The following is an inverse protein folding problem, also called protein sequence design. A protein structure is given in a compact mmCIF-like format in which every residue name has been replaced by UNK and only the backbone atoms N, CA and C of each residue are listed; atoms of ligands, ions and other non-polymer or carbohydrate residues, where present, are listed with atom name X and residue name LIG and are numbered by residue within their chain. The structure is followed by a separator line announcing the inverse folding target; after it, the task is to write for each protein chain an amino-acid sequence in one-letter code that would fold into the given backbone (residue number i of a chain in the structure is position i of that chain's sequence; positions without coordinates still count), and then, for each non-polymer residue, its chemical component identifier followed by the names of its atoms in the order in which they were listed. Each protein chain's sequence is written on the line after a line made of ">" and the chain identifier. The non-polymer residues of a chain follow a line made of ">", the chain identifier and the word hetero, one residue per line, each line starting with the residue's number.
data_IF_838468419608
#
_entry.id   IF_838468419608
#
_cell.length_a   1.000
_cell.length_b   1.000
_cell.length_c   1.000
_cell.angle_alpha   90.00
_cell.angle_beta   90.00
_cell.angle_gamma   90.00
#
_symmetry.space_group_name_H-M   'P 1'
#
loop_
_entity.id
_entity.type
_entity.pdbx_description
1 polymer ?
#
# COMPACT_ATOMS: atom_id res chain seq x y z
N UNK A 1 14.03 96.36 -51.60
CA UNK A 1 13.53 94.91 -52.03
C UNK A 1 13.76 94.01 -52.94
N UNK A 2 14.37 93.03 -52.38
CA UNK A 2 15.11 91.58 -53.05
C UNK A 2 14.16 90.80 -53.11
N UNK A 3 13.71 90.51 -54.35
CA UNK A 3 12.47 89.51 -54.81
C UNK A 3 13.51 88.34 -55.47
N UNK A 4 13.29 87.54 -54.87
CA UNK A 4 13.77 85.99 -54.70
C UNK A 4 13.17 85.45 -56.18
N UNK A 5 14.27 84.61 -57.25
CA UNK A 5 13.18 84.17 -58.43
C UNK A 5 12.97 82.94 -57.82
N UNK A 6 11.65 82.25 -58.54
CA UNK A 6 10.89 81.34 -58.22
C UNK A 6 11.83 80.13 -58.08
N UNK A 7 11.43 79.02 -57.48
CA UNK A 7 12.30 77.21 -57.64
C UNK A 7 11.52 77.04 -58.92
N UNK A 8 12.42 76.44 -59.47
CA UNK A 8 12.52 75.53 -60.96
C UNK A 8 11.30 74.60 -60.57
N UNK A 9 10.45 74.21 -61.31
CA UNK A 9 10.02 72.72 -61.13
C UNK A 9 10.46 71.25 -61.09
N UNK A 10 10.46 70.18 -60.34
CA UNK A 10 11.58 69.30 -60.22
C UNK A 10 11.22 68.43 -61.60
N UNK A 11 12.05 67.97 -61.99
CA UNK A 11 12.30 67.16 -63.49
C UNK A 11 11.09 66.04 -63.31
N UNK A 12 10.01 65.94 -64.39
CA UNK A 12 9.06 65.10 -64.28
C UNK A 12 9.62 64.17 -64.87
N UNK A 13 10.16 63.31 -63.70
CA UNK A 13 10.67 61.63 -64.00
C UNK A 13 9.50 60.90 -64.77
N UNK A 14 9.96 60.30 -66.16
CA UNK A 14 9.21 59.74 -67.04
C UNK A 14 8.11 58.17 -65.61
N UNK A 15 6.55 58.36 -66.10
CA UNK A 15 6.52 57.27 -65.32
C UNK A 15 7.06 55.35 -65.46
N UNK A 16 7.45 55.18 -64.59
CA UNK A 16 8.17 53.70 -64.58
C UNK A 16 7.14 53.02 -64.65
N UNK A 17 7.06 52.22 -65.87
CA UNK A 17 5.95 50.75 -65.96
C UNK A 17 6.67 49.90 -64.81
N UNK A 18 6.07 49.53 -63.69
CA UNK A 18 6.65 48.93 -63.20
C UNK A 18 5.46 47.73 -63.92
N UNK A 19 6.43 46.46 -64.21
CA UNK A 19 6.01 45.44 -64.13
C UNK A 19 5.82 44.61 -63.12
N UNK A 20 4.82 44.65 -62.65
CA UNK A 20 4.45 43.70 -61.15
C UNK A 20 4.78 42.02 -61.28
N UNK A 21 5.89 41.70 -61.46
CA UNK A 21 6.46 40.33 -61.89
C UNK A 21 5.84 39.73 -60.40
N UNK A 22 4.78 39.16 -59.99
CA UNK A 22 4.52 38.68 -59.05
C UNK A 22 5.70 37.41 -58.70
N UNK A 23 5.87 37.30 -57.45
CA UNK A 23 6.46 35.57 -57.18
C UNK A 23 5.98 34.57 -57.59
N UNK A 24 6.74 33.26 -57.81
CA UNK A 24 6.61 32.06 -58.99
C UNK A 24 5.78 31.24 -57.66
N UNK A 25 4.68 30.74 -57.71
CA UNK A 25 4.34 29.85 -56.67
C UNK A 25 5.22 28.68 -56.89
N UNK A 26 5.79 28.38 -57.32
CA UNK A 26 6.28 26.98 -57.26
C UNK A 26 8.32 27.51 -56.02
N UNK A 27 8.61 28.69 -56.32
CA UNK A 27 9.26 29.49 -55.32
C UNK A 27 8.77 29.50 -53.86
N UNK A 28 7.72 29.41 -53.55
CA UNK A 28 6.94 29.54 -52.22
C UNK A 28 7.38 28.45 -51.93
N UNK A 29 6.61 27.29 -52.65
CA UNK A 29 6.47 25.77 -52.15
C UNK A 29 7.95 25.00 -52.11
N UNK A 30 8.91 25.95 -52.81
CA UNK A 30 10.76 25.76 -52.75
C UNK A 30 11.24 25.97 -51.12
N UNK A 31 10.39 27.79 -50.87
CA UNK A 31 11.25 27.70 -49.20
C UNK A 31 10.38 27.14 -48.52
N UNK A 32 8.63 26.88 -48.54
CA UNK A 32 8.04 25.96 -47.88
C UNK A 32 8.70 24.37 -47.02
N UNK A 33 9.21 24.02 -48.43
CA UNK A 33 9.84 22.90 -48.02
C UNK A 33 11.54 22.57 -47.62
N UNK A 34 12.30 23.51 -48.25
CA UNK A 34 13.55 24.03 -47.39
C UNK A 34 13.35 23.99 -45.86
N UNK A 35 12.19 24.78 -45.40
CA UNK A 35 12.05 25.56 -44.20
C UNK A 35 10.97 24.12 -43.09
N UNK A 36 11.06 23.19 -44.14
CA UNK A 36 9.87 21.91 -43.70
C UNK A 36 8.41 22.40 -42.87
N UNK A 37 8.04 23.68 -43.82
CA UNK A 37 6.78 24.24 -42.92
C UNK A 37 5.48 22.96 -43.61
N UNK A 38 4.80 23.13 -42.50
CA UNK A 38 3.40 22.68 -42.65
C UNK A 38 2.33 22.92 -43.60
N UNK A 39 1.28 22.27 -44.40
CA UNK A 39 0.50 23.11 -45.17
C UNK A 39 -0.18 23.71 -44.84
N UNK A 40 -0.62 24.41 -43.66
CA UNK A 40 -1.42 25.14 -43.37
C UNK A 40 -0.07 26.86 -43.45
N UNK A 41 0.88 26.26 -42.97
CA UNK A 41 2.11 27.39 -43.05
C UNK A 41 2.27 27.83 -44.38
N UNK A 42 2.69 26.50 -45.10
CA UNK A 42 2.87 27.00 -46.60
C UNK A 42 1.73 27.88 -47.37
N UNK A 43 0.34 27.17 -46.84
CA UNK A 43 -0.72 28.25 -47.41
C UNK A 43 -1.04 30.01 -46.68
N UNK A 44 -0.07 30.15 -45.89
CA UNK A 44 -0.47 31.54 -45.20
C UNK A 44 1.13 31.90 -45.87
N UNK A 45 2.17 31.71 -46.36
CA UNK A 45 2.86 31.65 -47.28
C UNK A 45 2.66 32.44 -48.61
N UNK A 46 1.97 31.50 -49.05
CA UNK A 46 0.72 31.90 -50.70
C UNK A 46 0.30 32.90 -50.61
N UNK A 47 -0.56 33.16 -49.18
CA UNK A 47 -1.66 34.36 -49.31
C UNK A 47 -0.70 35.54 -48.90
N UNK A 48 -0.08 35.51 -48.39
CA UNK A 48 0.96 36.81 -47.51
C UNK A 48 1.27 37.54 -49.29
N UNK A 49 1.91 36.41 -50.55
CA UNK A 49 2.32 37.05 -51.39
C UNK A 49 1.47 37.72 -52.51
N UNK A 50 0.31 37.01 -52.10
CA UNK A 50 -0.99 37.45 -52.99
C UNK A 50 -1.50 38.74 -52.64
N UNK A 51 -1.24 38.71 -51.25
CA UNK A 51 -1.50 40.29 -50.45
C UNK A 51 -0.62 41.36 -50.88
N UNK A 52 0.53 40.91 -50.84
CA UNK A 52 1.94 42.00 -51.11
C UNK A 52 2.15 42.18 -52.44
N UNK A 53 1.24 41.18 -53.04
CA UNK A 53 1.34 41.41 -54.68
C UNK A 53 0.03 42.82 -55.29
N UNK A 54 -1.02 42.44 -54.33
CA UNK A 54 -2.26 43.60 -54.62
C UNK A 54 -1.57 45.46 -55.02
N UNK A 55 -2.31 46.13 -55.94
CA UNK A 55 -1.95 47.41 -56.22
C UNK A 55 -0.95 47.77 -56.58
N UNK A 56 0.33 48.82 -55.87
CA UNK A 56 1.73 49.32 -56.36
C UNK A 56 2.28 48.28 -55.11
N UNK A 57 2.25 47.38 -54.32
CA UNK A 57 2.65 46.15 -53.95
C UNK A 57 3.95 46.62 -53.09
N UNK A 58 4.28 45.11 -52.57
CA UNK A 58 5.47 45.14 -52.08
C UNK A 58 7.33 45.08 -53.76
N UNK A 59 7.70 46.00 -53.62
CA UNK A 59 8.95 45.36 -54.18
C UNK A 59 9.29 43.77 -54.50
N UNK A 60 9.45 43.17 -55.81
CA UNK A 60 9.86 41.77 -55.29
C UNK A 60 11.07 41.29 -54.27
N UNK A 61 12.25 42.40 -54.24
CA UNK A 61 12.98 41.74 -53.24
C UNK A 61 12.50 42.30 -51.53
N UNK A 62 11.69 43.00 -51.56
CA UNK A 62 10.93 43.27 -50.19
C UNK A 62 10.39 42.31 -50.06
N UNK A 63 9.10 41.70 -50.86
CA UNK A 63 8.10 40.54 -50.34
C UNK A 63 9.44 39.42 -50.51
N UNK A 64 10.45 39.21 -51.09
CA UNK A 64 10.91 37.81 -51.03
C UNK A 64 11.48 38.25 -49.77
N UNK A 65 12.57 38.52 -49.16
CA UNK A 65 12.81 38.96 -47.76
C UNK A 65 12.07 38.68 -46.65
N UNK A 66 10.77 39.17 -47.02
CA UNK A 66 9.42 39.36 -45.98
C UNK A 66 8.93 37.68 -45.49
N UNK A 67 8.82 37.33 -46.88
CA UNK A 67 8.34 35.63 -47.27
C UNK A 67 9.52 34.45 -46.63
N UNK A 68 10.68 35.20 -47.00
CA UNK A 68 11.86 33.90 -46.32
C UNK A 68 11.90 34.10 -44.54
N UNK A 69 11.44 35.81 -44.32
CA UNK A 69 11.32 36.09 -42.85
C UNK A 69 10.65 35.03 -42.09
N UNK A 70 8.94 35.37 -42.83
CA UNK A 70 8.31 34.47 -42.57
C UNK A 70 8.27 32.78 -42.18
N UNK A 71 8.74 32.33 -43.20
CA UNK A 71 9.15 30.77 -42.90
C UNK A 71 10.09 31.04 -42.22
N UNK A 72 10.99 31.49 -42.18
CA UNK A 72 11.88 31.05 -41.15
C UNK A 72 11.11 31.14 -39.68
N UNK A 73 10.77 32.22 -38.90
CA UNK A 73 9.86 32.35 -38.02
C UNK A 73 8.68 30.97 -37.98
N UNK A 74 8.32 30.96 -39.02
CA UNK A 74 7.04 29.70 -38.78
C UNK A 74 8.23 28.51 -38.54
N UNK A 75 9.34 27.62 -39.13
CA UNK A 75 9.76 26.83 -39.01
C UNK A 75 11.04 26.90 -37.49
N UNK A 76 11.11 28.13 -37.09
CA UNK A 76 11.51 27.86 -35.77
C UNK A 76 10.14 27.91 -34.31
N UNK A 77 9.01 28.34 -34.64
CA UNK A 77 7.65 28.20 -34.02
C UNK A 77 7.53 26.53 -33.94
N UNK A 78 7.66 26.26 -35.01
CA UNK A 78 6.97 24.43 -35.30
C UNK A 78 8.37 23.36 -34.24
N UNK A 79 9.44 24.13 -34.55
CA UNK A 79 10.42 23.39 -33.73
C UNK A 79 10.47 23.40 -32.13
N UNK A 80 10.02 24.65 -31.58
CA UNK A 80 10.25 24.98 -30.30
C UNK A 80 9.00 23.74 -29.90
N UNK A 81 7.86 23.91 -30.69
CA UNK A 81 6.44 23.08 -30.16
C UNK A 81 7.07 21.58 -30.58
N UNK A 82 7.83 21.37 -31.28
CA UNK A 82 8.32 19.55 -31.31
C UNK A 82 8.88 19.09 -30.25
N UNK A 83 10.50 19.95 -29.89
CA UNK A 83 11.30 20.33 -28.51
C UNK A 83 10.07 20.39 -27.52
N UNK A 84 8.88 20.87 -27.07
CA UNK A 84 8.36 21.13 -25.82
C UNK A 84 7.34 19.77 -25.97
N UNK A 85 6.86 19.48 -26.99
CA UNK A 85 5.82 17.85 -27.14
C UNK A 85 6.87 16.77 -26.61
N UNK A 86 8.46 16.36 -27.18
CA UNK A 86 9.11 15.91 -27.11
C UNK A 86 9.50 15.49 -25.10
N UNK A 87 9.67 16.77 -24.75
CA UNK A 87 9.94 16.73 -23.27
C UNK A 87 8.76 16.67 -22.50
N UNK A 88 7.50 16.92 -22.49
CA UNK A 88 6.48 16.64 -22.55
C UNK A 88 6.01 15.23 -22.13
N UNK A 89 6.41 14.51 -23.41
CA UNK A 89 5.90 13.47 -23.50
C UNK A 89 7.47 12.02 -22.96
N UNK A 90 8.38 12.81 -22.69
CA UNK A 90 9.46 11.94 -21.82
C UNK A 90 9.10 12.30 -20.23
N UNK A 91 8.65 13.36 -19.64
CA UNK A 91 8.20 13.41 -18.39
C UNK A 91 6.79 12.91 -17.99
N UNK A 92 6.30 12.47 -19.11
CA UNK A 92 4.81 11.79 -18.59
C UNK A 92 5.72 10.51 -18.62
N UNK A 93 6.20 9.78 -19.41
CA UNK A 93 7.35 8.32 -19.70
C UNK A 93 7.49 8.01 -18.51
N UNK A 94 8.52 9.16 -17.53
CA UNK A 94 9.61 9.19 -16.84
C UNK A 94 7.96 8.91 -14.88
N UNK A 95 7.08 10.06 -15.22
CA UNK A 95 6.53 9.93 -14.18
C UNK A 95 5.60 8.34 -13.84
N UNK A 96 5.63 7.83 -14.92
CA UNK A 96 4.99 5.96 -15.17
C UNK A 96 6.44 5.37 -14.56
N UNK A 97 7.19 5.22 -15.42
CA UNK A 97 8.72 4.38 -14.85
C UNK A 97 8.52 4.96 -12.93
N UNK A 98 8.36 5.52 -12.76
CA UNK A 98 8.65 5.83 -11.08
C UNK A 98 7.53 5.55 -10.10
N UNK A 99 6.34 5.38 -11.41
CA UNK A 99 4.99 5.06 -10.40
C UNK A 99 5.11 3.16 -10.75
N UNK A 100 5.62 2.81 -11.50
CA UNK A 100 5.83 1.61 -11.52
C UNK A 100 6.97 1.01 -10.87
N UNK A 101 8.01 1.72 -10.76
CA UNK A 101 9.03 1.60 -10.00
C UNK A 101 8.86 1.09 -8.40
N UNK A 102 8.01 2.33 -7.85
CA UNK A 102 7.32 2.39 -6.41
C UNK A 102 6.57 1.24 -5.90
N UNK A 103 5.57 0.91 -7.14
CA UNK A 103 4.69 -0.47 -7.17
C UNK A 103 5.50 -1.44 -6.68
N UNK A 104 6.44 -1.75 -7.81
CA UNK A 104 7.57 -3.08 -7.34
C UNK A 104 8.44 -2.71 -6.22
N UNK A 105 8.64 -1.80 -5.67
CA UNK A 105 9.49 -1.68 -4.66
C UNK A 105 8.68 -1.57 -2.95
N UNK A 106 7.00 -1.58 -3.49
CA UNK A 106 6.16 -2.03 -2.50
C UNK A 106 5.66 -3.56 -2.25
N UNK A 107 6.01 -3.88 -3.78
CA UNK A 107 5.51 -5.68 -3.82
C UNK A 107 6.57 -6.50 -2.86
N UNK A 108 7.64 -6.17 -3.45
CA UNK A 108 9.24 -6.62 -2.65
C UNK A 108 9.23 -6.00 -1.68
N UNK A 109 9.27 -6.13 -0.97
CA UNK A 109 8.79 -5.11 0.33
C UNK A 109 9.50 -7.05 1.30
N UNK A 110 9.74 -7.21 2.01
CA UNK A 110 10.53 -8.16 2.94
C UNK A 110 10.48 -7.89 4.39
N UNK A 111 9.89 -8.50 5.41
CA UNK A 111 10.46 -8.42 6.42
C UNK A 111 11.55 -8.39 7.34
N UNK A 112 12.11 -7.82 7.70
CA UNK A 112 13.69 -8.35 8.08
C UNK A 112 13.47 -9.70 9.41
N UNK A 113 14.22 -10.63 9.54
CA UNK A 113 14.54 -11.46 10.16
C UNK A 113 14.07 -11.15 11.57
N UNK A 114 14.42 -10.14 12.07
CA UNK A 114 14.73 -9.06 13.37
C UNK A 114 13.04 -8.76 13.75
N UNK A 115 12.74 -8.27 12.72
CA UNK A 115 11.08 -7.72 12.62
C UNK A 115 10.64 -8.88 13.02
N UNK A 116 10.67 -9.79 11.76
CA UNK A 116 9.68 -11.46 11.99
C UNK A 116 9.64 -11.87 13.31
N UNK A 117 10.94 -12.01 14.04
CA UNK A 117 10.96 -12.46 15.24
C UNK A 117 10.38 -11.55 16.74
N UNK A 118 10.55 -10.13 16.56
CA UNK A 118 10.07 -9.44 17.22
C UNK A 118 8.40 -9.27 17.92
N UNK A 119 8.05 -9.57 16.42
CA UNK A 119 6.67 -9.93 16.50
C UNK A 119 5.50 -11.30 17.06
N UNK A 120 6.60 -12.11 17.18
CA UNK A 120 5.95 -13.55 17.85
C UNK A 120 5.54 -13.67 19.02
N UNK A 121 5.27 -12.94 19.80
CA UNK A 121 5.01 -12.97 21.68
C UNK A 121 3.73 -12.51 21.58
N UNK A 122 2.87 -12.51 21.08
CA UNK A 122 1.29 -12.01 21.57
C UNK A 122 0.60 -12.74 22.91
N UNK A 123 0.33 -12.08 23.29
CA UNK A 123 -0.10 -13.05 25.01
C UNK A 123 -1.50 -13.94 24.54
N UNK A 124 -1.19 -14.83 24.86
CA UNK A 124 -1.95 -16.05 24.72
C UNK A 124 -3.13 -15.99 24.32
N UNK A 125 -4.19 -14.65 24.60
CA UNK A 125 -5.42 -14.22 24.25
C UNK A 125 -5.07 -12.28 23.38
N UNK A 126 -4.52 -12.36 22.85
CA UNK A 126 -4.04 -11.26 22.07
C UNK A 126 -4.59 -11.61 20.37
N UNK A 127 -5.78 -11.00 20.18
CA UNK A 127 -6.15 -11.52 19.23
C UNK A 127 -5.34 -10.36 18.48
N UNK A 128 -5.03 -10.67 16.95
CA UNK A 128 -4.71 -9.73 15.84
C UNK A 128 -4.87 -8.28 16.18
N UNK A 129 -6.41 -8.04 16.40
CA UNK A 129 -6.71 -6.79 16.97
C UNK A 129 -6.39 -6.22 17.99
N UNK A 130 -5.85 -7.00 18.99
CA UNK A 130 -4.68 -6.30 19.85
C UNK A 130 -3.96 -5.94 19.70
N UNK A 131 -3.16 -6.98 18.86
CA UNK A 131 -1.53 -6.68 18.45
C UNK A 131 -1.43 -5.70 17.52
N UNK A 132 -2.30 -5.48 17.08
CA UNK A 132 -1.97 -3.97 15.93
C UNK A 132 -2.11 -2.64 16.33
N UNK A 133 -2.54 -1.66 17.63
CA UNK A 133 -2.68 -1.20 17.97
C UNK A 133 -1.10 -0.95 19.10
N UNK A 134 -1.19 -1.76 19.29
CA UNK A 134 0.22 -2.38 20.64
C UNK A 134 1.53 -2.05 19.36
N UNK A 135 1.31 -2.40 18.79
CA UNK A 135 2.51 -2.76 17.18
C UNK A 135 3.15 -1.26 17.18
N UNK A 136 1.80 -0.45 16.83
CA UNK A 136 1.65 0.92 16.01
C UNK A 136 2.29 2.11 17.15
N UNK A 137 1.54 1.86 18.81
CA UNK A 137 2.00 2.89 19.28
C UNK A 137 3.74 2.62 19.81
N UNK A 138 4.49 1.60 19.29
CA UNK A 138 5.73 0.67 19.65
C UNK A 138 6.56 1.01 18.35
N UNK A 139 5.89 1.29 17.36
CA UNK A 139 6.42 1.65 16.32
C UNK A 139 8.02 1.52 15.80
N UNK A 140 8.74 2.87 17.04
CA UNK A 140 10.11 3.02 17.33
C UNK A 140 10.78 1.98 17.98
N UNK A 141 10.15 0.91 18.75
CA UNK A 141 11.27 0.44 19.37
C UNK A 141 11.45 -0.78 18.68
N UNK A 142 9.83 -0.67 17.59
CA UNK A 142 10.20 -2.12 16.45
C UNK A 142 10.87 -2.36 15.54
N UNK A 143 11.30 -0.62 15.00
CA UNK A 143 12.26 -0.38 14.20
C UNK A 143 11.10 -0.56 12.52
N UNK A 144 9.80 0.03 13.37
CA UNK A 144 8.77 0.15 12.27
C UNK A 144 8.57 1.29 11.52
N UNK A 145 9.04 2.38 11.91
CA UNK A 145 9.20 3.53 11.38
C UNK A 145 8.95 4.15 9.56
N UNK A 146 9.47 2.79 8.74
CA UNK A 146 9.81 2.81 7.64
C UNK A 146 7.99 2.10 6.99
N UNK A 147 7.48 1.48 8.03
CA UNK A 147 6.02 0.53 7.53
C UNK A 147 4.91 1.64 7.89
N UNK A 148 4.48 1.77 9.30
CA UNK A 148 3.86 2.67 9.47
C UNK A 148 3.99 4.22 8.65
N UNK A 149 2.56 5.00 7.76
CA UNK A 149 2.40 5.49 6.92
C UNK A 149 2.59 5.15 5.30
N UNK A 150 2.79 3.75 5.45
CA UNK A 150 2.74 3.48 3.79
C UNK A 150 1.93 2.70 3.77
N UNK A 151 0.57 2.52 2.91
CA UNK A 151 -0.04 1.78 3.01
C UNK A 151 -0.26 -0.06 2.64
N UNK A 152 0.76 0.02 1.62
CA UNK A 152 0.66 -0.85 1.63
C UNK A 152 1.74 -2.00 2.09
N UNK A 153 2.94 -1.84 3.26
CA UNK A 153 3.64 -2.27 3.77
C UNK A 153 2.52 -2.57 4.91
N UNK A 154 2.34 -1.50 5.61
CA UNK A 154 1.09 -1.75 6.33
C UNK A 154 -0.01 -3.05 6.58
N UNK A 155 -0.50 -3.15 4.85
CA UNK A 155 -1.27 -4.55 4.53
C UNK A 155 -0.30 -5.51 4.65
N UNK A 156 0.29 -5.44 4.33
CA UNK A 156 1.99 -6.71 4.49
C UNK A 156 1.98 -6.96 6.17
N UNK A 157 2.01 -6.10 6.90
CA UNK A 157 2.46 -6.22 8.65
C UNK A 157 1.01 -6.34 9.08
N UNK A 158 -0.28 -6.08 8.38
CA UNK A 158 -1.66 -6.62 8.50
C UNK A 158 -1.82 -8.20 8.49
N UNK A 159 -1.85 -8.93 6.87
CA UNK A 159 -1.04 -9.94 7.03
C UNK A 159 0.26 -11.08 7.36
N UNK A 160 0.92 -10.79 7.86
CA UNK A 160 1.86 -10.79 8.63
C UNK A 160 1.29 -11.47 10.34
N UNK A 161 0.67 -10.22 10.77
CA UNK A 161 0.08 -10.39 12.03
C UNK A 161 -0.89 -11.23 12.41
N UNK A 162 -1.87 -11.23 11.71
CA UNK A 162 -3.00 -11.96 11.43
C UNK A 162 -2.49 -13.87 10.78
N UNK A 163 -1.54 -13.94 9.97
CA UNK A 163 -0.95 -15.09 9.96
C UNK A 163 -0.31 -15.62 11.16
N UNK A 164 0.78 -15.16 11.73
CA UNK A 164 1.40 -15.42 12.79
C UNK A 164 0.29 -15.60 14.23
N UNK A 165 -0.22 -15.21 14.30
CA UNK A 165 -1.46 -14.95 15.36
C UNK A 165 -2.44 -16.37 15.41
N UNK A 166 -2.76 -16.53 13.97
CA UNK A 166 -3.37 -17.94 13.70
C UNK A 166 -2.71 -19.27 13.75
N UNK A 167 -1.36 -18.91 13.58
CA UNK A 167 -0.43 -20.33 13.65
C UNK A 167 -0.25 -20.41 15.03
N UNK A 168 -0.01 -19.24 16.22
CA UNK A 168 0.25 -19.04 17.71
C UNK A 168 -1.01 -20.01 18.08
N UNK A 169 -2.03 -19.33 17.66
CA UNK A 169 -3.34 -20.18 18.27
C UNK A 169 -3.59 -21.56 17.95
N UNK A 170 -3.68 -22.12 16.80
CA UNK A 170 -3.49 -23.30 16.24
C UNK A 170 -2.38 -24.76 17.18
N UNK A 171 -1.09 -24.15 16.99
CA UNK A 171 -0.22 -24.68 17.59
C UNK A 171 -0.58 -24.64 19.37
N UNK A 172 -0.90 -23.32 20.13
CA UNK A 172 -1.33 -23.69 21.28
C UNK A 172 -2.52 -24.80 21.65
N UNK A 173 -3.66 -24.76 20.58
CA UNK A 173 -4.73 -26.06 20.60
C UNK A 173 -3.98 -27.17 20.37
N UNK A 174 -3.42 -27.41 19.82
CA UNK A 174 -2.32 -29.09 19.36
C UNK A 174 -2.24 -29.09 20.47
N UNK A 175 -0.94 -28.34 21.46
CA UNK A 175 -0.69 -28.65 22.61
C UNK A 175 -1.62 -28.87 23.66
N UNK A 176 -2.72 -28.16 23.52
CA UNK A 176 -3.98 -28.33 25.18
C UNK A 176 -4.40 -29.39 24.62
N UNK A 177 -4.72 -29.88 23.35
CA UNK A 177 -5.31 -31.34 22.92
C UNK A 177 -4.52 -32.39 23.06
N UNK A 178 -3.36 -32.10 23.06
CA UNK A 178 -2.15 -33.09 23.55
C UNK A 178 -1.82 -33.47 25.32
N UNK A 179 -2.68 -32.25 25.20
CA UNK A 179 -2.31 -32.50 27.31
C UNK A 179 -3.45 -32.79 28.12
N UNK A 180 -4.44 -33.40 26.92
CA UNK A 180 -5.67 -33.84 27.46
C UNK A 180 -5.80 -35.41 27.31
N UNK A 181 -5.35 -35.68 26.02
CA UNK A 181 -4.86 -37.19 25.94
C UNK A 181 -4.70 -37.75 27.04
N UNK A 182 -5.20 -38.81 26.90
CA UNK A 182 -4.96 -39.92 27.81
C UNK A 182 -3.69 -40.79 27.84
N UNK A 183 -2.93 -40.68 26.63
CA UNK A 183 -1.67 -41.34 26.10
C UNK A 183 -0.61 -40.22 26.45
N UNK A 184 -0.60 -38.82 26.87
CA UNK A 184 0.04 -38.15 26.72
C UNK A 184 -0.67 -36.87 27.96
N UNK A 185 -1.28 -37.46 28.84
CA UNK A 185 -1.77 -36.39 29.96
C UNK A 185 -0.80 -35.49 30.85
N UNK A 186 -0.50 -34.30 30.67
CA UNK A 186 0.36 -33.68 31.44
C UNK A 186 -1.03 -32.40 32.61
N UNK A 187 -0.78 -32.79 33.80
CA UNK A 187 -1.10 -31.94 34.84
C UNK A 187 -1.62 -30.93 34.16
N UNK A 188 -2.57 -30.05 34.74
CA UNK A 188 -2.62 -28.73 34.69
C UNK A 188 -1.84 -27.51 34.70
N UNK A 189 -1.24 -28.05 35.99
CA UNK A 189 -0.34 -26.85 36.20
C UNK A 189 1.08 -27.44 35.68
N UNK A 190 0.98 -28.34 35.29
CA UNK A 190 2.59 -28.43 34.43
C UNK A 190 2.13 -27.76 33.03
N UNK A 191 0.88 -28.28 32.32
CA UNK A 191 0.72 -27.17 31.32
C UNK A 191 0.69 -25.92 31.24
N UNK A 192 -0.07 -25.46 32.13
CA UNK A 192 0.07 -23.86 32.14
C UNK A 192 1.48 -23.27 32.28
N UNK A 193 2.23 -23.81 33.48
CA UNK A 193 3.49 -23.43 32.98
C UNK A 193 4.42 -23.62 31.94
N UNK A 194 4.44 -24.54 31.26
CA UNK A 194 5.16 -25.00 30.03
C UNK A 194 4.63 -24.77 29.08
N UNK A 195 3.18 -23.62 28.69
CA UNK A 195 2.63 -23.17 27.63
C UNK A 195 2.87 -21.53 27.80
N UNK A 196 2.56 -20.74 29.53
CA UNK A 196 3.19 -20.06 29.52
C UNK A 196 4.76 -19.63 29.07
N UNK A 197 5.19 -20.62 29.43
CA UNK A 197 7.04 -20.78 29.44
C UNK A 197 7.42 -20.18 27.73
N UNK A 198 6.39 -20.99 26.84
CA UNK A 198 6.41 -21.47 25.27
C UNK A 198 5.90 -20.03 24.65
N UNK A 199 5.42 -19.51 25.16
CA UNK A 199 4.00 -18.64 24.97
C UNK A 199 3.84 -17.23 24.77
N UNK A 200 4.40 -17.12 26.14
CA UNK A 200 4.60 -15.50 27.15
C UNK A 200 5.69 -14.88 26.81
N UNK A 201 6.03 -13.60 26.11
CA UNK A 201 6.99 -12.99 25.78
C UNK A 201 8.28 -12.41 27.22
N UNK A 202 8.97 -12.90 27.21
CA UNK A 202 10.26 -12.97 28.31
C UNK A 202 10.29 -13.98 29.36
N UNK A 203 9.30 -15.20 29.15
CA UNK A 203 9.40 -16.37 30.01
C UNK A 203 8.61 -16.36 31.25
N UNK A 204 8.22 -17.22 31.79
CA UNK A 204 7.61 -17.21 33.15
C UNK A 204 8.63 -17.00 34.45
N UNK A 205 9.53 -15.47 34.09
CA UNK A 205 9.93 -15.01 35.66
C UNK A 205 9.27 -14.54 36.49
N UNK A 206 8.26 -15.43 36.72
CA UNK A 206 7.51 -14.20 38.03
C UNK A 206 6.35 -15.49 38.68
N UNK A 207 5.52 -15.08 39.56
CA UNK A 207 4.25 -15.86 39.66
C UNK A 207 3.51 -16.26 38.42
N UNK A 208 2.94 -17.24 38.11
CA UNK A 208 2.07 -17.32 37.35
C UNK A 208 0.87 -16.82 37.28
N UNK A 209 0.44 -15.40 36.00
CA UNK A 209 -0.77 -14.66 36.79
C UNK A 209 -2.14 -15.97 36.72
N UNK A 210 -3.16 -15.87 37.91
CA UNK A 210 -3.78 -16.69 38.09
C UNK A 210 -5.14 -16.77 36.81
N UNK A 211 -5.27 -15.43 35.67
CA UNK A 211 -5.67 -15.34 34.74
C UNK A 211 -5.44 -16.80 33.66
N UNK A 212 -4.32 -17.09 33.17
CA UNK A 212 -3.92 -18.09 32.84
C UNK A 212 -4.13 -19.45 33.00
N UNK A 213 -3.67 -20.10 34.67
CA UNK A 213 -4.81 -20.77 34.94
C UNK A 213 -6.04 -21.04 34.72
N UNK A 214 -6.81 -20.18 35.27
CA UNK A 214 -8.33 -20.02 34.42
C UNK A 214 -8.86 -20.10 33.14
N UNK A 215 -8.22 -19.74 32.16
CA UNK A 215 -8.70 -19.72 30.78
C UNK A 215 -7.90 -20.94 30.33
N UNK A 216 -6.79 -21.58 30.89
CA UNK A 216 -6.68 -23.19 30.44
C UNK A 216 -7.80 -24.06 30.90
N UNK A 217 -8.31 -23.95 32.24
CA UNK A 217 -9.35 -24.62 32.58
C UNK A 217 -10.71 -24.51 31.48
N UNK A 218 -10.87 -23.18 31.51
CA UNK A 218 -12.15 -22.91 30.85
C UNK A 218 -12.35 -23.63 28.99
N UNK A 219 -11.10 -23.26 28.53
CA UNK A 219 -10.83 -23.93 27.00
C UNK A 219 -9.96 -25.44 26.96
N UNK A 220 -9.78 -26.03 28.07
CA UNK A 220 -9.68 -27.49 28.43
C UNK A 220 -10.69 -27.79 28.12
N UNK A 221 -12.10 -27.46 29.25
CA UNK A 221 -13.65 -27.81 29.23
C UNK A 221 -14.30 -27.39 28.29
N UNK A 222 -14.00 -26.76 27.22
CA UNK A 222 -14.57 -26.47 26.05
C UNK A 222 -13.81 -27.74 24.58
N UNK A 223 -12.89 -27.95 25.10
CA UNK A 223 -12.16 -29.25 24.36
C UNK A 223 -12.69 -30.54 24.33
N UNK A 224 -13.44 -30.61 25.19
CA UNK A 224 -14.30 -31.44 25.88
C UNK A 224 -15.44 -31.80 25.84
N UNK A 225 -16.00 -31.02 25.48
CA UNK A 225 -17.53 -30.90 25.14
C UNK A 225 -18.09 -30.72 23.20
N UNK A 226 -16.64 -30.34 22.83
CA UNK A 226 -16.76 -30.28 21.34
C UNK A 226 -15.78 -31.45 20.87
N UNK A 227 -16.60 -32.66 20.67
CA UNK A 227 -16.44 -33.14 19.43
C UNK A 227 -16.49 -33.31 18.35
N UNK A 228 -15.06 -32.35 18.04
CA UNK A 228 -14.66 -31.43 16.95
C UNK A 228 -14.82 -32.36 15.79
N UNK A 229 -15.75 -32.53 14.79
CA UNK A 229 -15.43 -32.77 13.40
C UNK A 229 -14.54 -31.85 12.41
N UNK A 230 -13.67 -31.78 12.41
CA UNK A 230 -12.15 -31.31 12.18
C UNK A 230 -12.54 -31.88 9.95
N UNK A 231 -13.48 -30.61 9.92
CA UNK A 231 -13.79 -30.51 8.63
C UNK A 231 -12.82 -29.01 8.63
N UNK A 232 -11.74 -29.03 8.50
CA UNK A 232 -10.55 -28.29 8.34
C UNK A 232 -10.81 -27.59 7.07
N UNK A 233 -11.62 -26.66 6.83
CA UNK A 233 -11.48 -25.52 5.43
C UNK A 233 -10.00 -25.65 5.25
N UNK A 234 -9.78 -26.34 4.04
CA UNK A 234 -8.37 -25.58 2.87
C UNK A 234 -8.71 -24.71 1.97
N UNK A 235 -9.07 -23.34 2.67
CA UNK A 235 -9.11 -22.20 1.65
C UNK A 235 -7.64 -21.94 1.29
N UNK A 236 -7.87 -22.26 0.12
CA UNK A 236 -7.06 -21.60 -1.23
C UNK A 236 -5.61 -21.11 -0.63
N UNK A 237 -4.94 -21.42 -0.60
CA UNK A 237 -3.34 -20.57 -0.55
C UNK A 237 -3.01 -20.69 -2.49
N UNK A 238 -3.06 -19.53 -3.15
CA UNK A 238 -2.54 -19.63 -4.10
C UNK A 238 -1.04 -18.89 -3.99
N UNK A 239 -0.11 -20.28 -4.77
CA UNK A 239 1.18 -19.48 -5.07
C UNK A 239 2.45 -20.39 -4.13
N UNK A 240 2.49 -22.06 -4.69
CA UNK A 240 3.76 -22.51 -4.53
C UNK A 240 5.20 -22.55 -3.40
N UNK A 241 4.33 -24.07 -2.62
CA UNK A 241 5.49 -25.43 -3.05
C UNK A 241 4.58 -26.20 -2.31
N UNK A 242 4.58 -27.36 -2.75
CA UNK A 242 4.21 -28.52 -2.55
C UNK A 242 5.27 -29.58 -1.78
N UNK A 243 4.67 -29.55 -0.47
CA UNK A 243 4.54 -30.87 0.36
C UNK A 243 3.71 -31.67 1.11
N UNK A 244 3.88 -32.53 0.27
CA UNK A 244 2.43 -33.59 0.69
C UNK A 244 2.80 -34.14 2.45
N UNK A 245 1.22 -34.28 3.13
CA UNK A 245 1.62 -34.43 4.89
C UNK A 245 0.66 -35.83 4.41
N UNK A 246 1.21 -37.21 5.56
CA UNK A 246 0.04 -38.15 5.12
C UNK A 246 -0.92 -38.25 6.41
N UNK A 247 -2.13 -38.74 5.87
CA UNK A 247 -3.31 -38.93 6.56
C UNK A 247 -3.28 -39.92 7.94
N UNK A 248 -3.75 -39.39 9.06
CA UNK A 248 -4.17 -40.47 10.45
C UNK A 248 -4.59 -40.68 10.45
N UNK A 249 -5.19 -41.77 11.21
CA UNK A 249 -6.59 -42.61 11.59
C UNK A 249 -7.50 -42.48 12.65
N UNK A 250 -8.45 -42.90 12.60
CA UNK A 250 -9.31 -42.52 13.97
C UNK A 250 -9.19 -43.56 15.12
N UNK A 251 -9.60 -43.14 16.61
CA UNK A 251 -8.85 -43.93 17.45
C UNK A 251 -9.78 -43.83 18.32
N UNK A 252 -10.53 -45.12 18.52
CA UNK A 252 -11.56 -45.77 19.28
C UNK A 252 -11.82 -45.12 21.10
N UNK A 253 -13.07 -44.73 21.51
CA UNK A 253 -13.95 -44.30 22.39
C UNK A 253 -13.14 -45.83 24.06
N UNK A 254 -13.04 -44.93 24.59
CA UNK A 254 -12.04 -45.41 26.56
C UNK A 254 -11.94 -44.43 26.95
N UNK A 255 -13.22 -44.30 28.43
CA UNK A 255 -12.77 -42.98 28.78
C UNK A 255 -12.25 -42.62 29.82
N UNK A 256 -12.05 -41.02 29.74
CA UNK A 256 -11.22 -40.29 30.32
C UNK A 256 -11.46 -39.09 31.44
N UNK A 257 -10.39 -39.06 32.43
CA UNK A 257 -10.19 -38.90 33.50
C UNK A 257 -11.81 -37.57 33.97
N UNK A 258 -11.66 -36.85 32.71
CA UNK A 258 -12.41 -35.11 32.83
C UNK A 258 -14.55 -35.76 32.66
N UNK A 259 -14.34 -36.84 32.50
CA UNK A 259 -15.74 -37.43 32.61
C UNK A 259 -16.27 -37.75 34.38
N UNK A 260 -15.05 -37.15 35.17
CA UNK A 260 -15.22 -37.39 36.56
C UNK A 260 -15.12 -35.79 36.71
N UNK A 261 -16.35 -34.92 36.28
CA UNK A 261 -17.03 -33.94 36.47
C UNK A 261 -17.70 -33.74 38.01
N UNK A 262 -17.64 -34.79 38.93
CA UNK A 262 -18.07 -35.04 40.27
C UNK A 262 -17.36 -34.40 41.41
N UNK A 263 -15.84 -33.80 41.03
CA UNK A 263 -15.12 -33.11 42.22
C UNK A 263 -15.30 -31.55 42.36
N UNK A 264 -16.27 -30.68 41.08
CA UNK A 264 -16.43 -29.36 41.08
C UNK A 264 -17.95 -29.10 41.72
N UNK A 265 -18.80 -30.28 41.82
CA UNK A 265 -20.45 -30.34 42.33
C UNK A 265 -19.62 -30.14 43.92
N UNK A 266 -20.63 -28.91 44.98
CA UNK A 266 -19.71 -28.65 45.87
C UNK A 266 -20.81 -30.31 46.47
N UNK A 267 -20.41 -31.02 47.59
CA UNK A 267 -20.85 -31.99 48.14
C UNK A 267 -22.38 -31.39 48.73
N UNK A 268 -23.02 -32.10 48.17
CA UNK A 268 -24.48 -31.83 48.92
C UNK A 268 -24.77 -32.13 50.40
N UNK A 269 -24.21 -31.33 51.37
CA UNK A 269 -24.38 -31.62 53.01
C UNK A 269 -25.44 -32.47 53.09
N UNK A 270 -24.66 -33.79 53.56
CA UNK A 270 -25.86 -34.53 54.50
C UNK A 270 -26.10 -33.76 55.55
N UNK A 271 -27.23 -33.54 55.35
CA UNK A 271 -28.03 -33.07 56.53
C UNK A 271 -27.64 -33.69 58.67
N UNK A 272 -27.12 -33.15 59.01
CA UNK A 272 -26.65 -33.80 60.11
C UNK A 272 -26.18 -33.22 61.01
N UNK A 273 -27.00 -32.49 62.08
CA UNK A 273 -27.01 -31.61 63.07
C UNK A 273 -25.92 -31.53 64.08
N UNK A 274 -24.95 -30.73 63.58
CA UNK A 274 -24.13 -30.07 64.94
C UNK A 274 -24.29 -28.45 65.17
N UNK A 275 -24.98 -28.26 65.90
CA UNK A 275 -25.15 -26.78 66.63
C UNK A 275 -23.27 -26.45 67.47
N UNK A 276 -22.56 -25.87 66.31
CA UNK A 276 -21.56 -25.07 67.41
C UNK A 276 -21.71 -23.90 66.42
N UNK A 277 -21.31 -22.72 67.06
CA UNK A 277 -21.88 -21.66 67.09
C UNK A 277 -20.00 -21.11 66.26
N UNK A 278 -20.63 -20.13 65.36
CA UNK A 278 -20.13 -19.68 64.31
C UNK A 278 -20.54 -18.30 64.14
N UNK A 279 -19.24 -17.26 64.68
CA UNK A 279 -19.10 -15.85 64.59
C UNK A 279 -19.16 -15.53 63.49
N UNK A 280 -20.18 -14.48 63.34
CA UNK A 280 -20.39 -13.82 62.10
C UNK A 280 -19.22 -13.68 61.17
N UNK A 281 -19.05 -13.55 60.02
CA UNK A 281 -18.39 -13.34 58.74
C UNK A 281 -18.47 -12.06 58.16
N UNK A 282 -18.69 -11.08 58.83
CA UNK A 282 -18.84 -9.87 57.93
C UNK A 282 -17.43 -9.59 57.51
N UNK A 283 -17.42 -8.71 56.47
CA UNK A 283 -16.25 -7.87 55.45
C UNK A 283 -15.80 -8.53 54.28
N UNK A 284 -15.87 -9.35 53.30
CA UNK A 284 -15.53 -9.54 52.15
C UNK A 284 -15.63 -8.36 51.37
N UNK A 285 -17.05 -7.71 51.02
CA UNK A 285 -17.80 -7.00 49.86
C UNK A 285 -16.78 -5.53 50.30
N UNK A 286 -15.86 -5.59 50.69
CA UNK A 286 -15.11 -4.43 51.55
C UNK A 286 -13.96 -3.92 50.15
N UNK A 287 -13.73 -5.12 49.88
CA UNK A 287 -12.21 -5.02 49.20
C UNK A 287 -12.37 -4.52 47.44
N UNK A 288 -14.03 -4.81 46.72
CA UNK A 288 -14.04 -4.70 45.79
C UNK A 288 -14.20 -3.45 45.30
N UNK A 289 -14.72 -2.63 45.90
CA UNK A 289 -14.66 -0.86 45.58
C UNK A 289 -13.79 -0.10 45.62
N UNK A 290 -12.16 -0.43 46.27
CA UNK A 290 -10.47 0.26 46.14
C UNK A 290 -10.09 0.09 45.13
N UNK A 291 -10.48 -0.56 44.07
CA UNK A 291 -9.52 -0.97 42.62
C UNK A 291 -10.22 -0.57 41.52
N UNK A 292 -11.44 0.51 41.38
CA UNK A 292 -11.48 1.33 40.50
C UNK A 292 -11.21 3.04 40.59
#
# INVERSE_FOLDING_TARGET
>A
MSSSPPPLPPPSMPPVRQVSAGMSPILIDTIARDFSLESKQAQVLHTFVAFGSLGSGLSLPDLATRVFMLAAQFSDAAERQRIQSRAEQDRVDSAALFCDLKIRLEETFCFTDQQKTLYMAPKFLTLHTDVWPAVEHRKVEFGLENIFGILGREKSLGQFIKKQCSSFRNAWRTDLIASIDPKKFTPLLEFVFSSTNKYQIGGALGELPQTYTIHAILLATAAEDEELESDVDHDEAEEHCVRKKPKLGRVASGANFWSRRSYLRPAASPASAHSSEMKPLESWEQTLVSAA
#
